data_IF_964789919994
#
_entry.id   IF_964789919994
#
_cell.length_a   1.000
_cell.length_b   1.000
_cell.length_c   1.000
_cell.angle_alpha   90.00
_cell.angle_beta   90.00
_cell.angle_gamma   90.00
#
_symmetry.space_group_name_H-M   'P 1'
#
loop_
_entity.id
_entity.type
_entity.pdbx_description
1 polymer ?
#
# COMPACT_ATOMS: atom_id res chain seq x y z
N UNK A 1 -5.37 -0.03 -34.56
CA UNK A 1 -5.24 -0.26 -32.64
C UNK A 1 -3.87 -1.32 -33.08
N UNK A 2 -2.69 -1.17 -33.98
CA UNK A 2 -1.51 -1.78 -33.78
C UNK A 2 0.07 -1.45 -33.60
N UNK A 3 -0.42 0.36 -32.51
CA UNK A 3 0.85 0.45 -32.54
C UNK A 3 1.26 1.32 -30.93
N UNK A 4 -0.11 0.79 -30.13
CA UNK A 4 0.36 1.23 -28.81
C UNK A 4 1.22 0.40 -27.79
N UNK A 5 1.71 -1.01 -28.30
CA UNK A 5 2.22 -2.17 -27.73
C UNK A 5 3.84 -2.11 -27.69
N UNK A 6 4.45 -0.79 -29.17
CA UNK A 6 5.71 -0.81 -28.55
C UNK A 6 6.73 -0.05 -28.31
N UNK A 7 6.12 0.94 -27.10
CA UNK A 7 7.31 2.02 -26.34
C UNK A 7 7.57 0.97 -25.09
N UNK A 8 7.12 0.11 -24.61
CA UNK A 8 7.49 -0.62 -23.82
C UNK A 8 8.81 -1.28 -23.11
N UNK A 9 9.45 -1.42 -23.85
CA UNK A 9 10.75 -2.95 -24.00
C UNK A 9 11.78 -1.83 -24.83
N UNK A 10 11.81 -0.83 -24.54
CA UNK A 10 13.80 -0.21 -24.83
C UNK A 10 14.05 0.04 -23.71
N UNK A 11 14.38 0.06 -23.04
CA UNK A 11 15.53 0.06 -21.61
C UNK A 11 17.04 -0.10 -21.94
N UNK A 12 17.76 0.68 -22.70
CA UNK A 12 18.93 0.03 -22.65
C UNK A 12 19.84 -0.90 -21.61
N UNK A 13 20.23 -1.49 -21.28
CA UNK A 13 20.86 -2.54 -20.40
C UNK A 13 22.15 -1.93 -19.94
N UNK A 14 22.42 -0.95 -20.53
CA UNK A 14 23.81 -0.14 -20.22
C UNK A 14 23.88 0.89 -18.74
N UNK A 15 23.34 0.76 -17.91
CA UNK A 15 23.27 1.81 -16.83
C UNK A 15 23.06 0.69 -15.63
N UNK A 16 23.33 -0.07 -15.20
CA UNK A 16 23.07 -0.69 -14.18
C UNK A 16 24.69 -1.19 -13.47
N UNK A 17 25.60 -0.41 -13.56
CA UNK A 17 26.99 -0.39 -12.72
C UNK A 17 27.17 0.75 -11.70
N UNK A 18 26.22 0.45 -10.42
CA UNK A 18 26.30 0.84 -9.71
C UNK A 18 27.93 0.70 -8.54
N UNK A 19 28.69 1.29 -8.47
CA UNK A 19 29.82 1.00 -7.65
C UNK A 19 29.62 0.81 -6.13
N UNK A 20 29.91 -0.42 -5.94
CA UNK A 20 29.62 -1.24 -4.58
C UNK A 20 31.01 -0.58 -4.27
N UNK A 21 30.60 0.47 -2.94
CA UNK A 21 31.35 1.21 -2.31
C UNK A 21 32.59 -0.11 -1.44
N UNK A 22 33.35 -0.44 -0.56
CA UNK A 22 33.75 -1.08 -0.14
C UNK A 22 33.22 -1.00 1.75
N UNK A 23 32.86 -2.10 1.82
CA UNK A 23 32.45 -2.32 3.05
C UNK A 23 33.58 -2.18 3.89
N UNK A 24 33.46 -1.31 5.03
CA UNK A 24 34.49 -0.74 5.89
C UNK A 24 34.87 -2.58 6.70
N UNK A 25 36.35 -2.94 6.63
CA UNK A 25 36.77 -3.84 7.32
C UNK A 25 36.24 -4.59 9.02
N UNK A 26 35.75 -5.35 9.57
CA UNK A 26 35.89 -5.84 10.48
C UNK A 26 37.15 -5.31 11.29
N UNK A 27 37.15 -4.60 12.02
CA UNK A 27 37.83 -4.80 13.10
C UNK A 27 38.11 -5.85 14.16
N UNK A 28 38.96 -7.06 14.03
CA UNK A 28 38.61 -8.11 14.81
C UNK A 28 39.62 -7.52 16.33
N UNK A 29 39.26 -7.02 17.37
CA UNK A 29 39.84 -6.69 18.47
C UNK A 29 39.91 -8.27 19.04
N UNK A 30 41.45 -8.31 18.31
CA UNK A 30 42.07 -9.00 19.37
C UNK A 30 42.94 -8.42 20.78
N UNK A 31 42.33 -9.29 21.78
CA UNK A 31 42.62 -9.80 23.29
C UNK A 31 43.73 -9.83 23.65
N UNK A 32 45.11 -8.44 23.59
CA UNK A 32 46.41 -8.60 23.98
C UNK A 32 46.35 -8.93 25.79
N UNK A 33 46.02 -10.29 26.02
CA UNK A 33 46.86 -10.82 27.57
C UNK A 33 48.02 -9.88 27.96
N UNK A 34 48.15 -8.76 28.34
CA UNK A 34 48.97 -7.95 29.18
C UNK A 34 49.33 -8.43 30.68
N UNK A 35 50.28 -9.18 30.83
CA UNK A 35 50.92 -10.21 32.08
C UNK A 35 50.91 -9.08 32.90
N UNK A 36 50.03 -9.77 34.21
CA UNK A 36 50.33 -8.73 35.79
C UNK A 36 51.27 -9.03 36.06
N UNK A 37 52.28 -8.39 36.18
CA UNK A 37 53.58 -8.02 36.99
C UNK A 37 53.31 -7.36 38.50
N UNK A 38 52.92 -8.35 39.69
CA UNK A 38 52.94 -7.74 41.01
C UNK A 38 54.08 -6.88 41.55
N UNK A 39 54.07 -5.55 41.51
CA UNK A 39 55.67 -4.92 42.77
C UNK A 39 54.71 -4.37 43.51
N UNK A 40 55.39 -5.02 44.48
CA UNK A 40 55.18 -4.74 46.05
C UNK A 40 55.83 -3.54 46.53
N UNK A 41 54.97 -2.29 46.80
CA UNK A 41 55.94 -1.20 47.65
C UNK A 41 55.16 -0.04 47.07
N UNK A 42 54.10 0.90 47.70
CA UNK A 42 54.31 1.85 48.05
C UNK A 42 53.24 2.34 49.20
N UNK A 43 52.75 2.12 50.41
CA UNK A 43 52.17 2.69 51.33
C UNK A 43 51.98 4.16 51.16
N UNK A 44 50.83 4.69 50.46
CA UNK A 44 50.28 6.32 50.47
C UNK A 44 48.82 5.98 51.04
N UNK A 45 48.48 7.03 52.23
CA UNK A 45 47.28 6.98 52.73
C UNK A 45 46.05 7.62 52.14
N UNK A 46 45.58 6.72 51.93
CA UNK A 46 43.61 6.90 50.82
C UNK A 46 43.60 8.43 51.39
N UNK A 47 43.04 8.60 50.23
CA UNK A 47 42.12 9.72 50.73
C UNK A 47 40.94 9.77 51.08
N UNK A 48 39.63 10.47 51.37
CA UNK A 48 38.20 10.01 52.09
C UNK A 48 37.49 9.37 50.62
N UNK A 49 36.88 9.09 51.10
CA UNK A 49 35.90 8.01 49.47
C UNK A 49 35.07 9.00 49.54
N UNK A 50 34.89 10.29 48.23
CA UNK A 50 33.62 10.38 47.97
C UNK A 50 32.89 10.01 47.09
N UNK A 51 31.61 9.38 47.56
CA UNK A 51 31.12 8.46 46.85
C UNK A 51 30.11 9.38 45.77
N UNK A 52 30.92 9.07 45.16
CA UNK A 52 30.45 9.49 43.80
C UNK A 52 29.03 8.61 43.35
N UNK A 53 27.65 8.79 43.93
CA UNK A 53 26.24 8.25 43.44
C UNK A 53 26.34 8.14 41.39
N UNK A 54 26.95 7.49 41.18
CA UNK A 54 26.22 7.36 39.77
C UNK A 54 25.11 7.25 39.58
N UNK A 55 24.39 8.00 38.90
CA UNK A 55 23.06 7.94 38.12
C UNK A 55 22.62 6.62 37.92
N UNK A 56 22.53 4.88 38.59
CA UNK A 56 21.62 4.34 38.00
C UNK A 56 21.33 4.57 37.12
N UNK A 57 21.67 4.99 36.07
CA UNK A 57 20.73 4.92 34.51
C UNK A 57 20.31 3.64 34.45
N UNK A 58 19.07 3.29 34.91
CA UNK A 58 18.01 2.05 34.47
C UNK A 58 17.84 2.60 32.90
N UNK A 59 18.51 1.69 32.24
CA UNK A 59 18.50 1.40 30.86
C UNK A 59 17.21 0.96 31.08
N UNK A 60 16.03 1.32 30.48
CA UNK A 60 14.77 0.74 30.61
C UNK A 60 14.55 -0.10 29.55
N UNK A 61 15.63 -1.34 29.67
CA UNK A 61 15.56 -2.17 28.77
C UNK A 61 13.72 -2.61 28.83
N UNK A 62 13.35 -1.99 27.63
CA UNK A 62 11.85 -2.54 26.81
C UNK A 62 11.93 -4.42 26.84
N UNK A 63 10.84 -4.89 27.43
CA UNK A 63 10.86 -5.97 27.92
C UNK A 63 10.83 -6.86 25.96
N UNK A 64 12.39 -7.62 25.76
CA UNK A 64 12.48 -7.77 24.66
C UNK A 64 10.97 -8.60 23.83
N UNK A 65 9.89 -9.53 24.88
CA UNK A 65 8.51 -9.63 25.03
C UNK A 65 7.55 -9.07 24.25
N UNK A 66 8.09 -7.61 24.83
CA UNK A 66 6.85 -6.57 23.94
C UNK A 66 6.94 -6.35 22.68
N UNK A 67 8.30 -6.82 22.14
CA UNK A 67 8.53 -6.26 20.68
C UNK A 67 8.56 -7.25 20.14
N UNK A 68 8.60 -8.39 20.60
CA UNK A 68 7.87 -9.76 20.09
C UNK A 68 6.28 -9.89 20.00
N UNK A 69 5.96 -9.55 21.23
CA UNK A 69 4.30 -9.58 21.24
C UNK A 69 3.45 -9.00 19.64
N UNK A 70 4.10 -7.61 19.58
CA UNK A 70 3.25 -7.15 18.15
C UNK A 70 4.23 -7.73 17.00
N UNK A 71 5.30 -8.36 16.47
CA UNK A 71 5.67 -8.74 15.70
C UNK A 71 4.84 -9.73 14.61
N UNK A 72 4.16 -10.56 15.14
CA UNK A 72 3.66 -11.63 14.32
C UNK A 72 1.90 -10.80 13.99
N UNK A 73 1.34 -10.00 14.99
CA UNK A 73 0.36 -8.99 14.02
C UNK A 73 0.96 -8.57 12.98
N UNK A 74 1.68 -7.54 13.78
CA UNK A 74 2.23 -6.77 12.33
C UNK A 74 2.81 -7.13 11.12
N UNK A 75 3.89 -8.17 11.16
CA UNK A 75 3.81 -9.01 9.86
C UNK A 75 2.27 -9.74 8.92
N UNK A 76 1.15 -10.49 10.26
CA UNK A 76 0.16 -10.55 9.58
C UNK A 76 -0.30 -9.46 8.24
N UNK A 77 -0.53 -8.33 9.52
CA UNK A 77 -1.24 -6.82 8.95
C UNK A 77 -0.41 -6.70 7.38
N UNK A 78 0.87 -6.92 7.50
CA UNK A 78 1.62 -6.48 6.04
C UNK A 78 1.37 -7.62 5.20
N UNK A 79 1.52 -8.56 5.58
CA UNK A 79 1.29 -9.83 4.98
C UNK A 79 -0.41 -9.13 4.15
N UNK A 80 -1.20 -9.67 5.07
CA UNK A 80 -2.58 -9.41 4.39
C UNK A 80 -2.91 -7.88 3.54
N UNK A 81 -2.36 -7.09 3.92
CA UNK A 81 -2.22 -5.85 2.54
C UNK A 81 -1.28 -6.10 1.17
N UNK A 82 -0.32 -6.97 1.33
CA UNK A 82 -0.27 -7.13 0.04
C UNK A 82 -0.52 -7.90 -0.62
N UNK A 83 -1.33 -9.47 0.12
CA UNK A 83 -2.27 -10.67 -0.50
C UNK A 83 -3.45 -9.35 -0.91
N UNK A 84 -4.00 -8.93 -0.20
CA UNK A 84 -5.11 -8.12 -0.81
C UNK A 84 -4.80 -7.38 -1.91
N UNK A 85 -3.23 -6.24 -1.86
CA UNK A 85 -3.29 -5.69 -3.30
C UNK A 85 -2.94 -6.38 -4.78
N UNK A 86 -2.33 -8.10 -4.27
CA UNK A 86 -2.78 -9.04 -5.73
C UNK A 86 -3.91 -9.52 -6.07
N UNK A 87 -5.22 -9.88 -4.89
CA UNK A 87 -6.49 -9.91 -4.98
C UNK A 87 -6.96 -8.96 -5.69
N UNK A 88 -6.69 -7.60 -5.63
CA UNK A 88 -7.22 -6.20 -6.37
C UNK A 88 -6.67 -6.83 -7.68
N UNK A 89 -5.59 -6.65 -7.97
CA UNK A 89 -4.85 -6.75 -9.12
C UNK A 89 -5.28 -7.76 -9.86
N UNK A 90 -5.34 -9.18 -9.67
CA UNK A 90 -5.59 -10.28 -10.56
C UNK A 90 -7.82 -9.91 -10.56
N UNK A 91 -8.01 -9.54 -9.52
CA UNK A 91 -9.44 -9.33 -10.10
C UNK A 91 -9.87 -8.13 -11.45
N UNK A 92 -9.20 -7.19 -11.01
CA UNK A 92 -9.29 -5.88 -11.83
C UNK A 92 -8.68 -6.75 -13.14
N UNK A 93 -7.80 -7.16 -13.73
CA UNK A 93 -7.39 -7.91 -14.94
C UNK A 93 -8.24 -9.01 -15.04
N UNK A 94 -8.75 -9.70 -14.39
CA UNK A 94 -9.92 -10.93 -14.94
C UNK A 94 -10.77 -9.85 -15.85
N UNK A 95 -11.53 -8.94 -14.82
CA UNK A 95 -12.13 -7.78 -15.62
C UNK A 95 -12.20 -7.21 -16.71
N UNK A 96 -11.09 -6.99 -16.76
CA UNK A 96 -10.69 -5.84 -18.23
C UNK A 96 -10.34 -6.88 -19.33
N UNK A 97 -9.69 -8.21 -18.62
CA UNK A 97 -9.63 -9.07 -19.96
C UNK A 97 -11.12 -9.82 -20.72
N UNK A 98 -11.88 -9.93 -19.70
CA UNK A 98 -13.26 -10.23 -20.08
C UNK A 98 -14.51 -9.44 -20.50
N UNK A 99 -14.30 -8.52 -19.91
CA UNK A 99 -15.01 -7.05 -20.34
C UNK A 99 -15.20 -6.47 -22.38
N UNK A 100 -16.12 -7.15 -22.86
CA UNK A 100 -16.60 -6.82 -24.26
C UNK A 100 -18.02 -6.78 -24.33
N UNK A 101 -17.88 -6.06 -25.89
CA UNK A 101 -19.20 -6.26 -26.18
C UNK A 101 -19.96 -7.82 -26.03
N UNK A 102 -21.38 -7.79 -26.51
CA UNK A 102 -21.97 -9.24 -26.10
C UNK A 102 -21.54 -10.32 -25.50
N UNK A 103 -21.23 -9.91 -24.30
CA UNK A 103 -20.51 -11.07 -23.22
C UNK A 103 -21.57 -12.34 -23.09
N UNK A 104 -21.39 -13.34 -23.18
CA UNK A 104 -22.21 -14.34 -22.62
C UNK A 104 -22.61 -14.23 -20.79
N UNK A 105 -23.44 -14.69 -20.78
CA UNK A 105 -24.21 -15.41 -19.63
C UNK A 105 -22.94 -15.84 -18.69
N UNK A 106 -22.02 -16.70 -18.79
CA UNK A 106 -20.96 -17.29 -18.01
C UNK A 106 -19.96 -15.72 -17.95
N UNK A 107 -19.44 -15.68 -19.08
CA UNK A 107 -18.87 -14.15 -19.24
C UNK A 107 -19.50 -13.24 -18.14
N UNK A 108 -20.42 -12.74 -18.06
CA UNK A 108 -20.78 -11.98 -17.32
C UNK A 108 -20.65 -12.32 -15.46
N UNK A 109 -20.90 -13.28 -15.06
CA UNK A 109 -20.62 -13.97 -13.90
C UNK A 109 -19.32 -13.81 -13.42
N UNK A 110 -18.32 -13.98 -14.56
CA UNK A 110 -17.15 -14.42 -14.21
C UNK A 110 -16.41 -12.84 -13.67
N UNK A 111 -17.18 -12.14 -14.56
CA UNK A 111 -16.91 -10.64 -14.37
C UNK A 111 -17.42 -9.95 -12.75
N UNK A 112 -18.93 -10.18 -12.42
CA UNK A 112 -19.22 -10.38 -11.50
C UNK A 112 -19.06 -11.01 -10.09
N UNK A 113 -18.27 -11.70 -10.16
CA UNK A 113 -17.77 -12.92 -8.87
C UNK A 113 -16.26 -11.41 -8.72
N UNK A 114 -15.85 -11.93 -10.03
CA UNK A 114 -14.35 -11.30 -9.44
C UNK A 114 -14.54 -9.39 -8.87
N UNK A 115 -15.42 -8.74 -8.87
CA UNK A 115 -16.01 -6.94 -8.92
C UNK A 115 -16.10 -7.47 -7.46
N UNK A 116 -17.20 -8.84 -6.77
CA UNK A 116 -17.42 -8.74 -5.30
C UNK A 116 -15.66 -9.10 -5.24
N UNK A 117 -14.85 -9.98 -5.31
CA UNK A 117 -13.83 -10.56 -4.59
C UNK A 117 -13.06 -9.23 -4.74
N UNK A 118 -12.65 -8.20 -5.90
CA UNK A 118 -12.42 -6.96 -5.62
C UNK A 118 -12.69 -6.37 -4.78
N UNK A 119 -14.32 -6.00 -4.24
CA UNK A 119 -14.36 -5.14 -3.44
C UNK A 119 -14.02 -5.39 -2.00
N UNK A 120 -14.02 -6.89 -1.23
CA UNK A 120 -13.60 -7.58 -0.47
C UNK A 120 -12.01 -7.40 -0.40
N UNK A 121 -11.16 -7.45 -0.97
CA UNK A 121 -10.16 -7.33 -0.93
C UNK A 121 -9.59 -6.02 -1.06
N UNK A 122 -10.55 -4.74 -1.51
CA UNK A 122 -10.05 -3.60 -1.19
C UNK A 122 -10.46 -3.17 0.08
N UNK A 123 -11.39 -3.90 0.76
CA UNK A 123 -11.31 -3.92 1.87
C UNK A 123 -10.52 -3.77 2.95
N UNK A 124 -9.80 -5.37 2.84
CA UNK A 124 -9.09 -5.88 3.29
C UNK A 124 -7.49 -5.17 3.18
N UNK A 125 -7.73 -4.32 1.61
CA UNK A 125 -6.10 -3.43 1.79
C UNK A 125 -6.05 -2.37 2.96
N UNK A 126 -7.38 -1.46 2.39
CA UNK A 126 -7.65 -0.43 3.60
C UNK A 126 -7.68 -1.00 5.44
N UNK A 127 -8.30 -1.99 5.61
CA UNK A 127 -8.32 -2.32 7.27
C UNK A 127 -6.72 -2.67 7.34
N UNK A 128 -6.08 -3.79 6.35
CA UNK A 128 -4.73 -3.89 6.84
C UNK A 128 -3.41 -2.30 6.60
N UNK A 129 -4.43 -1.33 5.45
CA UNK A 129 -3.27 -0.25 5.57
C UNK A 129 -3.75 0.41 6.43
N UNK A 130 -4.95 0.88 6.95
CA UNK A 130 -4.77 0.98 8.28
C UNK A 130 -4.12 0.83 9.87
N UNK A 131 -3.45 -0.17 9.77
CA UNK A 131 -3.10 -1.38 10.99
C UNK A 131 -1.35 0.01 10.97
N UNK A 132 -0.71 -0.12 10.40
CA UNK A 132 0.45 0.11 10.23
C UNK A 132 0.48 1.92 10.26
N UNK A 133 -0.59 2.74 9.79
CA UNK A 133 -0.80 4.34 10.42
C UNK A 133 -1.08 4.39 11.55
N UNK A 134 -1.58 3.42 12.84
CA UNK A 134 -2.12 3.94 14.06
C UNK A 134 -1.48 2.23 14.78
N UNK A 135 -0.96 1.80 14.54
CA UNK A 135 -1.16 0.80 15.58
C UNK A 135 0.62 0.18 15.68
N UNK A 136 1.28 -0.46 14.22
CA UNK A 136 2.43 -0.96 14.20
C UNK A 136 3.27 0.07 13.39
N UNK A 137 3.36 1.33 12.66
CA UNK A 137 4.27 1.71 12.36
C UNK A 137 4.22 3.00 13.18
N UNK A 138 4.75 4.19 12.50
CA UNK A 138 5.78 5.44 12.81
C UNK A 138 4.73 6.31 13.15
N UNK A 139 2.99 5.93 13.19
CA UNK A 139 1.86 6.60 13.93
C UNK A 139 1.43 7.71 12.72
N UNK A 140 -0.19 8.24 13.33
CA UNK A 140 -0.94 9.26 12.63
C UNK A 140 0.26 10.30 12.88
N UNK A 141 0.91 10.60 13.38
CA UNK A 141 1.24 12.25 13.45
C UNK A 141 2.67 12.32 12.92
N UNK A 142 3.34 11.17 12.44
CA UNK A 142 4.28 10.81 11.41
C UNK A 142 3.21 11.01 9.63
N UNK A 143 2.55 10.22 9.72
CA UNK A 143 2.15 9.97 8.17
C UNK A 143 0.92 11.60 8.18
N UNK A 144 0.68 12.31 8.45
CA UNK A 144 -0.46 13.29 8.54
C UNK A 144 0.62 14.01 7.85
N UNK A 145 1.68 14.41 8.21
CA UNK A 145 2.68 15.54 7.44
C UNK A 145 3.50 15.33 6.67
N UNK A 146 2.85 13.90 5.84
CA UNK A 146 3.71 13.29 5.23
C UNK A 146 3.27 13.64 3.42
N UNK A 147 3.19 14.42 2.37
CA UNK A 147 2.78 14.78 1.55
C UNK A 147 2.22 13.55 0.46
N UNK A 148 3.40 12.33 0.60
CA UNK A 148 3.60 11.41 -0.69
C UNK A 148 2.29 10.02 0.09
N UNK A 149 2.23 9.82 1.46
CA UNK A 149 1.15 9.53 1.98
C UNK A 149 -0.12 10.17 1.31
N UNK A 150 -0.90 11.43 1.95
CA UNK A 150 -2.02 12.14 0.55
C UNK A 150 -1.83 11.53 -0.20
N UNK A 151 -0.82 11.76 -1.23
CA UNK A 151 -0.72 11.39 -2.68
C UNK A 151 -1.28 9.59 -3.13
N UNK A 152 -0.95 9.31 -2.16
CA UNK A 152 -1.53 7.78 -1.75
C UNK A 152 -2.52 7.54 -1.72
N UNK A 153 -2.95 8.22 -0.78
CA UNK A 153 -4.78 8.13 -0.45
C UNK A 153 -5.66 8.75 -1.52
N UNK A 154 -4.91 10.07 -2.07
CA UNK A 154 -5.86 10.40 -3.19
C UNK A 154 -6.02 9.70 -4.59
N UNK A 155 -4.93 8.80 -4.59
CA UNK A 155 -4.83 7.56 -5.87
C UNK A 155 -5.97 6.46 -5.80
N UNK A 156 -5.80 5.95 -4.31
CA UNK A 156 -6.60 5.15 -3.47
C UNK A 156 -8.10 5.57 -3.92
N UNK A 157 -8.22 6.94 -3.34
CA UNK A 157 -9.51 7.80 -3.42
C UNK A 157 -10.27 7.91 -5.18
N UNK A 158 -9.24 7.95 -5.88
CA UNK A 158 -10.00 8.15 -7.31
C UNK A 158 -10.02 7.17 -8.11
N UNK A 159 -9.42 5.67 -7.35
CA UNK A 159 -9.58 4.53 -8.03
C UNK A 159 -10.76 3.97 -7.35
N UNK A 160 -11.27 3.80 -6.02
CA UNK A 160 -12.51 3.13 -5.63
C UNK A 160 -13.63 4.09 -5.80
N UNK A 161 -13.47 5.17 -6.11
CA UNK A 161 -15.17 5.99 -6.73
C UNK A 161 -14.80 5.73 -8.14
N UNK A 162 -13.71 5.74 -8.84
CA UNK A 162 -13.91 4.81 -10.49
C UNK A 162 -14.49 3.63 -10.24
N UNK A 163 -14.59 2.95 -9.54
CA UNK A 163 -14.78 1.53 -9.03
C UNK A 163 -16.35 1.39 -9.48
N UNK A 164 -17.06 2.27 -8.66
CA UNK A 164 -18.32 2.69 -8.67
C UNK A 164 -19.32 2.26 -9.84
N UNK A 165 -18.40 3.04 -11.04
CA UNK A 165 -19.53 2.43 -11.78
C UNK A 165 -19.50 0.92 -12.60
N UNK A 166 -18.39 0.63 -12.71
CA UNK A 166 -18.51 -0.83 -13.37
C UNK A 166 -19.19 -1.77 -12.24
N UNK A 167 -19.05 -1.70 -11.10
CA UNK A 167 -19.69 -2.14 -10.03
C UNK A 167 -21.30 -2.01 -9.74
N UNK A 168 -21.79 -0.77 -9.85
CA UNK A 168 -23.03 -0.65 -10.42
C UNK A 168 -24.18 -1.07 -11.24
N UNK A 169 -23.32 -1.21 -12.74
CA UNK A 169 -23.30 -1.51 -13.67
C UNK A 169 -23.58 -3.18 -13.86
N UNK A 170 -22.42 -3.91 -12.90
CA UNK A 170 -22.48 -5.45 -12.93
C UNK A 170 -23.68 -6.05 -12.00
N UNK A 171 -24.23 -4.96 -10.04
CA UNK A 171 -25.17 -5.31 -10.23
C UNK A 171 -26.34 -5.27 -10.58
N UNK A 172 -26.86 -3.62 -11.51
CA UNK A 172 -27.85 -3.68 -11.96
C UNK A 172 -27.77 -5.29 -13.27
N UNK A 173 -27.15 -5.49 -13.67
CA UNK A 173 -27.06 -6.51 -14.70
C UNK A 173 -27.51 -7.79 -13.84
N UNK A 174 -26.61 -8.36 -12.75
CA UNK A 174 -26.82 -9.58 -12.24
C UNK A 174 -28.18 -9.42 -11.37
N UNK A 175 -28.70 -8.09 -10.95
CA UNK A 175 -30.18 -8.16 -10.28
C UNK A 175 -31.37 -8.69 -11.46
N UNK A 176 -31.29 -7.91 -12.83
CA UNK A 176 -31.87 -8.01 -13.99
C UNK A 176 -31.77 -9.51 -14.27
N UNK A 177 -30.76 -9.97 -14.27
CA UNK A 177 -30.48 -11.28 -14.85
C UNK A 177 -31.52 -12.64 -14.14
N UNK A 178 -31.10 -12.27 -12.83
CA UNK A 178 -31.77 -12.87 -11.79
C UNK A 178 -33.52 -13.07 -11.58
N UNK A 179 -33.84 -11.80 -11.86
CA UNK A 179 -35.32 -11.59 -12.00
C UNK A 179 -35.98 -12.17 -13.53
N UNK A 180 -35.00 -12.71 -14.29
CA UNK A 180 -35.25 -12.80 -15.39
C UNK A 180 -34.75 -14.53 -15.57
N UNK A 181 -34.66 -14.93 -14.82
CA UNK A 181 -35.09 -16.85 -14.70
C UNK A 181 -33.24 -17.21 -15.07
N UNK A 182 -32.31 -16.18 -14.34
CA UNK A 182 -30.85 -16.49 -14.76
C UNK A 182 -30.79 -16.32 -16.69
N UNK A 183 -31.41 -16.18 -17.30
CA UNK A 183 -31.46 -15.54 -18.16
C UNK A 183 -31.22 -13.83 -18.88
N UNK A 184 -29.95 -13.66 -19.57
CA UNK A 184 -29.62 -12.57 -19.91
C UNK A 184 -30.81 -11.20 -20.36
N UNK A 185 -31.20 -10.68 -19.67
CA UNK A 185 -32.06 -9.81 -20.88
C UNK A 185 -32.01 -8.83 -21.89
N UNK A 186 -30.91 -8.60 -21.72
CA UNK A 186 -30.05 -7.94 -23.21
C UNK A 186 -28.63 -8.18 -23.48
N UNK A 187 -27.96 -8.53 -24.51
CA UNK A 187 -26.39 -8.55 -24.41
C UNK A 187 -25.58 -6.87 -24.00
N UNK A 188 -24.56 -7.09 -23.99
CA UNK A 188 -23.51 -5.99 -23.45
C UNK A 188 -23.59 -4.44 -24.56
N UNK A 189 -23.59 -3.71 -24.77
CA UNK A 189 -23.37 -2.55 -25.51
C UNK A 189 -21.95 -2.68 -25.65
N UNK A 190 -21.48 -2.35 -26.88
CA UNK A 190 -20.46 -1.45 -27.36
C UNK A 190 -19.75 -0.32 -27.00
N UNK A 191 -20.32 0.46 -25.99
CA UNK A 191 -20.88 2.02 -25.40
C UNK A 191 -20.41 1.69 -24.08
N UNK A 192 -21.37 0.69 -23.33
CA UNK A 192 -21.04 0.34 -21.82
C UNK A 192 -19.69 -0.41 -21.80
N UNK A 193 -19.20 -1.30 -22.81
CA UNK A 193 -18.04 -2.57 -22.24
C UNK A 193 -16.86 -1.44 -22.85
N UNK A 194 -17.04 -0.38 -23.89
CA UNK A 194 -15.81 0.71 -24.02
C UNK A 194 -15.48 1.57 -22.80
N UNK A 195 -16.77 2.01 -22.24
CA UNK A 195 -16.46 2.84 -20.80
C UNK A 195 -16.12 1.77 -19.64
N UNK A 196 -16.43 0.82 -19.53
CA UNK A 196 -15.57 -0.10 -18.41
C UNK A 196 -14.47 -0.33 -18.80
N UNK A 197 -13.72 -0.85 -19.88
CA UNK A 197 -12.98 -1.03 -20.29
C UNK A 197 -12.04 -0.06 -19.91
N UNK A 198 -12.35 1.34 -20.30
CA UNK A 198 -11.31 2.87 -20.20
C UNK A 198 -11.55 3.03 -18.57
N UNK A 199 -12.37 2.76 -17.57
CA UNK A 199 -12.31 2.94 -16.31
C UNK A 199 -10.94 1.81 -15.58
N UNK A 200 -11.06 0.42 -16.35
CA UNK A 200 -10.40 -0.68 -15.66
C UNK A 200 -9.03 -0.48 -16.06
N UNK A 201 -8.97 0.15 -17.44
CA UNK A 201 -7.31 0.43 -17.55
C UNK A 201 -6.96 2.05 -16.67
N UNK A 202 -7.77 2.76 -16.49
CA UNK A 202 -7.20 3.69 -15.03
C UNK A 202 -7.11 3.03 -14.30
N UNK A 203 -7.73 1.97 -13.42
CA UNK A 203 -7.13 1.50 -12.13
C UNK A 203 -6.24 1.03 -12.50
N UNK A 204 -6.18 0.20 -13.32
CA UNK A 204 -4.41 -0.90 -13.41
C UNK A 204 -3.57 0.05 -13.78
N UNK A 205 -3.53 1.19 -14.02
CA UNK A 205 -2.35 2.23 -14.06
C UNK A 205 -1.98 2.76 -12.69
N UNK A 206 -3.59 3.24 -11.73
CA UNK A 206 -3.32 3.80 -10.65
C UNK A 206 -2.67 2.56 -9.91
N UNK A 207 -2.98 1.24 -9.96
CA UNK A 207 -1.92 0.03 -9.00
C UNK A 207 -0.83 -0.11 -9.01
N UNK A 208 -0.32 0.35 -10.53
CA UNK A 208 0.80 0.46 -10.93
C UNK A 208 1.48 1.84 -10.40
N UNK A 209 0.79 2.54 -9.83
CA UNK A 209 1.49 3.84 -9.44
C UNK A 209 1.21 4.01 -7.94
N UNK A 210 0.73 3.21 -7.53
CA UNK A 210 0.33 3.03 -5.64
C UNK A 210 1.58 2.45 -4.83
N UNK A 211 2.25 1.33 -5.30
CA UNK A 211 3.21 1.05 -4.48
C UNK A 211 4.70 1.40 -4.94
N UNK A 212 4.40 2.42 -5.74
CA UNK A 212 5.74 3.44 -6.30
C UNK A 212 5.90 4.71 -5.32
N UNK A 213 4.85 5.09 -4.95
CA UNK A 213 4.33 6.07 -3.82
C UNK A 213 4.50 5.34 -2.38
N UNK A 214 4.28 4.31 -2.12
CA UNK A 214 4.19 3.38 -0.69
C UNK A 214 6.00 3.53 -0.33
N UNK A 215 6.83 3.36 -1.41
CA UNK A 215 8.02 3.15 -1.42
C UNK A 215 8.94 4.41 -1.24
N UNK A 216 8.50 5.23 -1.86
CA UNK A 216 8.52 6.69 -1.44
C UNK A 216 8.11 7.04 0.28
N UNK A 217 6.65 6.90 0.40
CA UNK A 217 6.54 6.79 1.93
C UNK A 217 7.43 6.30 2.83
N UNK A 218 7.55 5.20 2.58
CA UNK A 218 8.39 4.57 3.73
C UNK A 218 9.33 4.90 3.87
N UNK A 219 10.24 5.33 3.04
CA UNK A 219 11.55 6.10 3.16
C UNK A 219 11.64 7.68 3.67
N UNK A 220 10.31 7.79 3.88
CA UNK A 220 10.02 9.50 4.56
C UNK A 220 10.56 10.17 3.35
N UNK A 221 10.35 10.53 2.36
CA UNK A 221 11.03 11.53 1.11
C UNK A 221 9.87 12.44 0.80
N UNK A 222 9.75 13.70 1.34
CA UNK A 222 9.31 14.76 1.39
C UNK A 222 8.48 15.13 2.87
N UNK A 223 8.82 14.50 3.75
CA UNK A 223 8.23 14.79 4.70
C UNK A 223 8.10 16.48 5.18
N UNK A 224 7.37 17.12 5.35
CA UNK A 224 6.67 18.42 5.65
C UNK A 224 6.04 18.49 6.98
N UNK A 225 7.30 19.16 7.68
CA UNK A 225 6.52 19.34 9.56
C UNK A 225 5.33 20.39 9.52
N UNK A 226 5.05 21.54 8.59
CA UNK A 226 4.32 22.49 7.76
C UNK A 226 2.97 22.00 7.44
N UNK A 227 2.88 21.21 6.74
CA UNK A 227 1.92 20.79 6.01
C UNK A 227 0.77 19.88 7.38
N UNK A 228 -0.33 20.97 7.40
CA UNK A 228 -1.58 20.35 8.09
C UNK A 228 -2.25 19.26 7.07
N UNK A 229 -2.38 18.33 7.97
CA UNK A 229 -3.42 17.05 8.04
C UNK A 229 -4.42 17.91 6.68
N UNK A 230 -5.32 18.50 7.11
CA UNK A 230 -6.44 18.78 6.44
C UNK A 230 -6.11 18.92 4.91
N UNK A 231 -4.78 19.35 4.62
CA UNK A 231 -4.38 20.23 3.27
C UNK A 231 -4.40 19.07 2.51
N UNK A 232 -3.84 17.91 3.24
CA UNK A 232 -3.65 16.45 2.18
C UNK A 232 -5.05 15.53 2.47
N UNK A 233 -5.86 15.18 3.65
CA UNK A 233 -7.48 15.51 3.59
C UNK A 233 -8.40 15.61 2.26
N UNK A 234 -8.35 17.25 2.35
CA UNK A 234 -9.32 17.82 1.21
C UNK A 234 -9.04 16.96 -0.20
N UNK A 235 -8.36 16.94 -0.95
CA UNK A 235 -8.33 16.37 -2.24
C UNK A 235 -8.32 14.16 -1.91
N UNK A 236 -8.67 13.69 -0.95
CA UNK A 236 -9.16 12.88 -0.81
C UNK A 236 -10.85 12.62 -0.78
N UNK A 237 -10.74 13.34 0.03
CA UNK A 237 -12.41 13.80 0.19
C UNK A 237 -12.92 14.12 -1.33
N UNK A 238 -12.40 14.94 -1.93
CA UNK A 238 -12.99 15.58 -2.51
C UNK A 238 -13.05 14.41 -3.89
N UNK A 239 -12.14 13.72 -4.02
CA UNK A 239 -12.35 12.28 -4.62
C UNK A 239 -12.91 11.82 -4.67
N UNK A 240 -12.96 10.95 -3.46
CA UNK A 240 -13.74 10.29 -3.23
C UNK A 240 -15.41 10.42 -3.06
N UNK A 241 -15.84 11.62 -2.41
CA UNK A 241 -17.35 11.88 -2.24
C UNK A 241 -17.67 12.58 -3.75
N UNK A 242 -16.96 13.10 -4.56
CA UNK A 242 -17.41 14.14 -5.84
C UNK A 242 -17.24 13.12 -6.71
N UNK A 243 -16.18 12.59 -7.37
CA UNK A 243 -15.80 11.46 -8.37
C UNK A 243 -16.79 10.11 -7.86
N UNK A 244 -16.75 9.69 -6.45
CA UNK A 244 -17.90 8.32 -6.42
C UNK A 244 -18.98 9.15 -6.78
N UNK A 245 -19.50 10.03 -5.87
CA UNK A 245 -21.15 10.31 -6.36
C UNK A 245 -21.11 10.43 -7.99
N UNK A 246 -20.44 11.49 -8.87
CA UNK A 246 -20.18 11.25 -10.21
C UNK A 246 -20.28 9.87 -11.43
N UNK A 247 -19.27 9.00 -10.47
CA UNK A 247 -19.61 7.74 -11.15
C UNK A 247 -20.87 6.71 -10.76
N UNK A 248 -21.10 7.21 -9.74
CA UNK A 248 -22.53 6.14 -9.45
C UNK A 248 -23.38 7.09 -10.09
N UNK A 249 -23.86 7.99 -10.19
CA UNK A 249 -25.11 9.16 -11.24
C UNK A 249 -24.45 8.64 -12.51
N UNK A 250 -23.48 8.90 -12.93
CA UNK A 250 -23.71 8.39 -14.43
C UNK A 250 -23.75 7.12 -14.69
N UNK A 251 -23.41 5.99 -13.60
CA UNK A 251 -24.23 4.41 -14.00
C UNK A 251 -25.51 4.18 -13.78
N UNK A 252 -25.99 4.96 -12.97
CA UNK A 252 -27.36 4.86 -12.69
C UNK A 252 -28.52 5.71 -14.12
N UNK A 253 -27.99 6.92 -14.61
CA UNK A 253 -28.19 7.72 -15.85
C UNK A 253 -28.12 6.89 -17.21
N UNK A 254 -26.98 5.91 -17.06
CA UNK A 254 -26.36 5.32 -17.91
C UNK A 254 -27.82 4.73 -19.05
N UNK A 255 -27.73 5.31 -20.44
CA UNK A 255 -28.47 4.59 -21.04
C UNK A 255 -27.92 4.23 -22.64
N UNK A 256 -28.12 2.81 -22.53
CA UNK A 256 -27.97 2.18 -23.64
C UNK A 256 -28.45 2.28 -24.67
#
# INVERSE_FOLDING_TARGET
>A
MKSMLAVLLVVPSSALLIPVAPRPALQTCTSSRAGLRMSTDDQRPAPPALLLSAPLVLLSAQPAAAATANAIPSALAAYGHYLGLVLVCLCLATERLTVKENMTAEEEDRIAIADAIYGVAGLLVLYTGYLPVTVYGKGWEFYSHEPIFWLKMTLVAVMGAASFFPTTKMIQRSIAKRNNNNVLVAPMSEKLASRMASIMNAELLAIATIPATAAFMARGVGYAEWLPWQAGAAPVALCLFGLGYKYVKEALDWQE
#
